data_IF_616446588794
#
_entry.id   IF_616446588794
#
_cell.length_a   1.000
_cell.length_b   1.000
_cell.length_c   1.000
_cell.angle_alpha   90.00
_cell.angle_beta   90.00
_cell.angle_gamma   90.00
#
_symmetry.space_group_name_H-M   'P 1'
#
loop_
_entity.id
_entity.type
_entity.pdbx_description
1 polymer ?
#
# COMPACT_ATOMS: atom_id res chain seq x y z
N UNK A 1 -8.76 -6.49 2.25
CA UNK A 1 -7.37 -6.34 1.44
C UNK A 1 -6.15 -7.00 1.69
N UNK A 2 -5.12 -7.64 1.52
CA UNK A 2 -4.37 -8.65 1.40
C UNK A 2 -2.83 -7.78 0.43
N UNK A 3 -1.85 -7.29 1.08
CA UNK A 3 -1.09 -6.60 0.56
C UNK A 3 0.23 -7.67 0.56
N UNK A 4 1.09 -7.39 -1.17
CA UNK A 4 1.92 -8.78 -1.75
C UNK A 4 2.72 -7.49 -1.77
N UNK A 5 4.60 -7.86 -1.70
CA UNK A 5 5.41 -7.16 -2.28
C UNK A 5 6.55 -8.47 -3.59
N UNK A 6 7.11 -7.84 -4.47
CA UNK A 6 7.78 -8.59 -5.09
C UNK A 6 8.87 -7.55 -5.47
N UNK A 7 10.02 -8.37 -5.88
CA UNK A 7 11.37 -8.07 -6.47
C UNK A 7 11.22 -7.88 -7.74
N UNK A 8 11.18 -9.01 -8.49
CA UNK A 8 10.97 -9.99 -9.76
C UNK A 8 9.71 -9.69 -10.42
N UNK A 9 10.10 -9.72 -11.53
CA UNK A 9 8.96 -9.21 -13.06
C UNK A 9 9.39 -10.31 -14.06
N UNK A 10 9.03 -10.29 -14.98
CA UNK A 10 9.00 -11.12 -16.03
C UNK A 10 7.94 -11.26 -17.18
N UNK A 11 7.63 -10.78 -18.56
CA UNK A 11 7.02 -10.13 -19.88
C UNK A 11 6.89 -8.56 -20.43
N UNK A 12 5.54 -7.91 -20.85
CA UNK A 12 5.56 -6.72 -21.33
C UNK A 12 4.66 -6.24 -20.77
N UNK A 13 4.54 -4.41 -20.30
CA UNK A 13 4.00 -4.07 -19.81
C UNK A 13 2.56 -3.73 -21.12
N UNK A 14 0.79 -4.30 -20.29
CA UNK A 14 0.09 -3.83 -21.19
C UNK A 14 -0.96 -2.82 -20.55
N UNK A 15 -1.04 -1.78 -21.78
CA UNK A 15 -2.67 -0.54 -20.93
C UNK A 15 -4.11 -1.80 -20.90
N UNK A 16 -4.83 -1.10 -20.32
CA UNK A 16 -6.05 -1.67 -19.20
C UNK A 16 -6.77 -0.52 -18.89
N UNK A 17 -7.79 -0.42 -19.01
CA UNK A 17 -9.10 0.68 -18.81
C UNK A 17 -9.16 1.03 -17.63
N UNK A 18 -8.40 0.38 -16.41
CA UNK A 18 -8.65 0.64 -14.71
C UNK A 18 -7.35 2.07 -14.73
N UNK A 19 -6.18 2.43 -15.51
CA UNK A 19 -5.71 3.22 -15.39
C UNK A 19 -4.32 3.33 -15.61
N UNK A 20 -3.19 4.09 -15.77
CA UNK A 20 -1.92 4.11 -16.37
C UNK A 20 -0.93 3.29 -15.45
N UNK A 21 -0.35 2.69 -15.66
CA UNK A 21 0.89 2.05 -15.01
C UNK A 21 2.01 2.75 -15.18
N UNK A 22 2.72 3.28 -14.06
CA UNK A 22 4.17 4.11 -13.80
C UNK A 22 4.83 3.71 -12.96
N UNK A 23 5.68 3.65 -12.85
CA UNK A 23 7.31 3.08 -12.39
C UNK A 23 7.89 4.56 -11.63
N UNK A 24 7.03 4.76 -10.41
CA UNK A 24 7.36 5.67 -9.25
C UNK A 24 8.79 5.42 -8.38
N UNK A 25 9.73 6.43 -8.50
CA UNK A 25 10.69 6.37 -7.34
C UNK A 25 10.51 6.34 -5.69
N UNK A 26 10.69 4.90 -4.95
CA UNK A 26 10.13 5.17 -3.55
C UNK A 26 10.33 6.51 -2.66
N UNK A 27 10.93 7.40 -2.79
CA UNK A 27 10.93 8.51 -2.26
C UNK A 27 10.31 9.46 -3.10
N UNK A 28 9.39 9.21 -3.74
CA UNK A 28 8.19 10.33 -3.88
C UNK A 28 6.86 9.93 -4.00
N UNK A 29 6.53 8.53 -3.42
CA UNK A 29 5.05 8.11 -3.34
C UNK A 29 4.12 9.22 -2.50
N UNK A 30 5.11 10.01 -1.28
CA UNK A 30 4.43 10.62 -0.63
C UNK A 30 3.62 11.88 -1.44
N UNK A 31 4.34 12.28 -2.68
CA UNK A 31 3.91 13.33 -3.23
C UNK A 31 3.02 13.29 -4.00
N UNK A 32 2.38 11.44 -4.61
CA UNK A 32 1.22 10.99 -5.33
C UNK A 32 -0.03 11.44 -4.62
N UNK A 33 -1.22 11.51 -5.52
CA UNK A 33 -2.40 11.41 -4.94
C UNK A 33 -2.84 10.37 -4.62
N UNK A 34 -2.71 9.91 -2.89
CA UNK A 34 -3.24 8.53 -2.82
C UNK A 34 -4.13 8.78 -1.94
N UNK A 35 -4.63 7.90 -1.18
CA UNK A 35 -6.00 7.48 -0.51
C UNK A 35 -5.36 7.33 0.90
N UNK A 36 -5.96 8.19 1.79
CA UNK A 36 -5.39 8.58 2.88
C UNK A 36 -4.57 7.05 3.99
N UNK A 37 -5.47 5.94 3.64
CA UNK A 37 -4.98 4.33 4.07
C UNK A 37 -4.05 4.03 3.38
N UNK A 38 -3.83 4.36 2.06
CA UNK A 38 -2.70 3.75 1.76
C UNK A 38 -1.37 4.54 2.25
N UNK A 39 -1.21 6.05 2.64
CA UNK A 39 -0.25 6.36 3.63
C UNK A 39 -0.42 5.37 4.99
N UNK A 40 -1.04 5.27 5.55
CA UNK A 40 -0.86 4.32 6.54
C UNK A 40 -0.18 3.10 6.47
N UNK A 41 -0.63 1.97 5.29
CA UNK A 41 0.43 0.94 5.18
C UNK A 41 1.38 0.96 4.30
N UNK A 42 1.86 1.98 3.46
CA UNK A 42 3.16 2.31 2.67
C UNK A 42 4.27 1.95 3.71
N UNK A 43 4.27 2.60 4.20
CA UNK A 43 5.26 2.76 5.04
C UNK A 43 5.76 1.49 6.15
N UNK A 44 5.15 0.62 6.31
CA UNK A 44 5.21 -0.62 7.23
C UNK A 44 5.33 -1.88 6.10
N UNK A 45 4.80 -1.48 4.66
CA UNK A 45 5.39 -2.54 3.59
C UNK A 45 7.01 -2.32 2.97
N UNK A 46 7.45 -0.66 3.20
CA UNK A 46 8.46 -0.29 2.48
C UNK A 46 9.82 -0.81 4.03
N UNK A 47 9.27 -1.00 5.09
CA UNK A 47 10.18 -1.38 5.69
C UNK A 47 11.53 -2.95 5.18
N UNK A 48 12.44 -2.93 5.17
CA UNK A 48 13.52 -3.66 5.03
C UNK A 48 13.23 -5.24 5.86
N UNK A 49 12.86 -5.28 6.51
CA UNK A 49 12.47 -6.73 7.80
C UNK A 49 10.34 -6.31 8.25
N UNK A 50 9.59 -6.14 6.83
CA UNK A 50 8.28 -5.88 7.02
C UNK A 50 7.90 -7.53 7.69
N UNK A 51 7.67 -6.91 8.90
CA UNK A 51 6.70 -8.52 9.65
C UNK A 51 5.00 -8.55 8.62
N UNK A 52 4.62 -9.14 8.61
CA UNK A 52 3.34 -9.79 8.36
C UNK A 52 2.35 -8.77 9.48
N UNK A 53 1.73 -7.51 9.00
CA UNK A 53 0.79 -6.98 10.06
C UNK A 53 -1.05 -6.95 9.42
N UNK A 54 -1.84 -6.99 10.33
CA UNK A 54 -2.92 -6.59 10.02
C UNK A 54 -3.74 -5.16 10.38
N UNK A 55 -4.27 -4.65 9.92
CA UNK A 55 -5.25 -3.19 10.34
C UNK A 55 -6.61 -3.04 9.32
N UNK A 56 -7.28 -2.55 10.50
CA UNK A 56 -8.47 -2.04 10.05
C UNK A 56 -8.90 -0.60 9.58
N UNK A 57 -9.04 -0.09 8.52
CA UNK A 57 -9.08 1.50 7.90
C UNK A 57 -10.64 1.10 8.07
N UNK A 58 -10.92 2.56 8.73
CA UNK A 58 -12.55 2.63 8.77
C UNK A 58 -12.56 4.51 8.06
N UNK A 59 -13.77 3.98 6.97
CA UNK A 59 -13.79 5.54 6.14
C UNK A 59 -15.27 5.66 5.86
N UNK A 60 -15.78 6.80 6.49
CA UNK A 60 -16.55 7.88 6.04
C UNK A 60 -16.91 8.77 5.24
N UNK A 61 -17.48 8.88 4.45
CA UNK A 61 -17.54 9.86 3.01
C UNK A 61 -16.48 10.32 2.30
N UNK A 62 -15.79 8.90 1.98
CA UNK A 62 -14.47 8.82 1.06
C UNK A 62 -13.32 9.69 2.25
N UNK A 63 -13.68 9.76 3.57
CA UNK A 63 -12.69 10.18 4.59
C UNK A 63 -11.67 9.08 5.33
N UNK A 64 -10.71 9.00 5.95
CA UNK A 64 -10.64 7.95 6.75
C UNK A 64 -10.57 8.43 7.87
N UNK A 65 -11.43 7.93 9.05
CA UNK A 65 -12.34 8.30 9.89
C UNK A 65 -11.43 7.52 11.21
N UNK A 66 -10.91 6.68 11.41
CA UNK A 66 -10.16 5.43 11.93
C UNK A 66 -9.03 4.37 11.32
N UNK A 67 -8.00 4.18 12.30
CA UNK A 67 -6.77 3.18 12.12
C UNK A 67 -6.97 2.55 13.43
N UNK A 68 -7.22 1.27 13.23
CA UNK A 68 -6.88 0.28 14.29
C UNK A 68 -5.90 -0.88 13.49
N UNK A 69 -4.61 -0.86 14.02
CA UNK A 69 -3.63 -1.44 14.01
C UNK A 69 -2.02 -0.73 14.12
N UNK A 70 -1.51 -1.31 13.23
CA UNK A 70 -1.26 -2.59 12.82
C UNK A 70 -0.74 -3.44 14.46
N UNK A 71 -2.04 -4.47 13.96
CA UNK A 71 -1.68 -5.85 14.59
C UNK A 71 -0.23 -6.84 14.70
N UNK A 72 0.34 -7.32 14.88
CA UNK A 72 1.37 -7.71 14.52
C UNK A 72 1.15 -9.09 14.79
N UNK A 73 0.56 -10.62 13.94
CA UNK A 73 0.31 -11.93 14.36
C UNK A 73 1.47 -12.45 15.47
N UNK A 74 1.44 -12.85 16.69
CA UNK A 74 2.07 -13.69 17.11
C UNK A 74 2.68 -14.83 16.82
N UNK A 75 3.81 -15.43 16.33
CA UNK A 75 3.90 -16.82 15.82
C UNK A 75 3.80 -17.61 17.05
#
# INVERSE_FOLDING_TARGET
MYLYTGDRFSGEEIVCDEGTLSWIPKAKINDLNLWEGDRVFLPLLAEKKSQPFQLTLVYHDNKLTEVLGPFYPQR
#
